data_IF_189763868383
#
_entry.id   IF_189763868383
#
_cell.length_a   1.000
_cell.length_b   1.000
_cell.length_c   1.000
_cell.angle_alpha   90.00
_cell.angle_beta   90.00
_cell.angle_gamma   90.00
#
_symmetry.space_group_name_H-M   'P 1'
#
loop_
_entity.id
_entity.type
_entity.pdbx_description
1 polymer ?
#
# COMPACT_ATOMS: atom_id res chain seq x y z
N UNK A 1 18.25 -80.90 0.95
CA UNK A 1 17.17 -79.98 0.97
C UNK A 1 18.28 -79.01 1.68
N UNK A 2 18.57 -78.01 1.69
CA UNK A 2 19.35 -77.31 2.85
C UNK A 2 18.39 -76.00 3.23
N UNK A 3 17.34 -75.61 4.18
CA UNK A 3 17.00 -74.62 5.08
C UNK A 3 18.29 -73.70 5.46
N UNK A 4 18.74 -72.34 4.70
CA UNK A 4 19.07 -71.25 5.36
C UNK A 4 18.16 -70.45 6.12
N UNK A 5 18.47 -69.91 7.40
CA UNK A 5 17.74 -69.14 8.39
C UNK A 5 18.78 -68.14 7.91
N UNK A 6 18.04 -66.94 7.88
CA UNK A 6 18.89 -65.53 7.80
C UNK A 6 18.03 -64.78 8.92
N UNK A 7 19.30 -64.78 10.24
CA UNK A 7 18.74 -63.75 11.31
C UNK A 7 19.19 -62.31 11.11
N UNK A 8 18.42 -61.17 11.18
CA UNK A 8 18.83 -60.10 10.91
C UNK A 8 18.90 -59.08 12.32
N UNK A 9 19.63 -58.91 12.41
CA UNK A 9 19.80 -57.72 13.55
C UNK A 9 19.52 -56.90 13.26
N UNK A 10 18.85 -56.16 14.49
CA UNK A 10 17.87 -54.93 14.06
C UNK A 10 18.43 -54.05 15.30
N UNK A 11 19.61 -53.12 15.13
CA UNK A 11 20.46 -52.38 16.12
C UNK A 11 19.28 -50.71 16.27
N UNK A 12 19.00 -50.92 17.39
CA UNK A 12 17.84 -49.47 17.53
C UNK A 12 19.08 -48.35 17.95
N UNK A 13 18.94 -47.17 16.38
CA UNK A 13 19.79 -45.85 16.69
C UNK A 13 18.37 -45.04 17.44
N UNK A 14 18.98 -44.51 18.71
CA UNK A 14 18.41 -43.43 19.51
C UNK A 14 18.11 -42.08 18.75
N UNK A 15 16.91 -41.93 18.23
CA UNK A 15 16.34 -41.05 17.40
C UNK A 15 15.95 -39.84 18.52
N UNK A 16 17.20 -38.90 19.03
CA UNK A 16 16.06 -37.97 19.66
C UNK A 16 15.70 -36.92 18.64
N UNK A 17 14.33 -36.87 17.70
CA UNK A 17 13.91 -35.72 17.50
C UNK A 17 13.79 -34.99 18.10
N UNK A 18 14.23 -33.39 17.69
CA UNK A 18 14.24 -32.26 18.79
C UNK A 18 12.78 -31.86 18.56
N UNK A 19 12.08 -32.21 19.76
CA UNK A 19 11.03 -31.41 19.91
C UNK A 19 10.90 -29.72 20.06
N UNK A 20 11.74 -29.12 19.90
CA UNK A 20 12.28 -28.09 20.10
C UNK A 20 11.38 -27.11 19.68
N UNK A 21 10.37 -27.33 18.17
CA UNK A 21 9.04 -26.34 17.76
C UNK A 21 8.10 -26.29 17.87
N UNK A 22 7.43 -27.15 18.86
CA UNK A 22 6.10 -27.69 18.93
C UNK A 22 5.59 -27.42 20.47
N UNK A 23 7.26 -26.93 21.20
CA UNK A 23 6.53 -26.33 23.06
C UNK A 23 6.76 -24.72 23.20
N UNK A 24 6.81 -24.33 21.95
CA UNK A 24 6.25 -22.80 21.92
C UNK A 24 4.62 -22.78 21.90
N UNK A 25 4.40 -22.60 23.39
CA UNK A 25 2.92 -22.27 23.51
C UNK A 25 1.83 -22.37 22.97
N UNK A 26 0.90 -23.63 23.14
CA UNK A 26 -0.69 -23.60 22.30
C UNK A 26 -1.50 -22.58 22.40
N UNK A 27 -0.77 -20.93 22.65
CA UNK A 27 -2.04 -19.65 22.34
C UNK A 27 -1.87 -19.44 21.48
N UNK A 28 -2.97 -19.26 21.02
CA UNK A 28 -3.87 -18.80 19.80
C UNK A 28 -2.82 -17.48 19.46
N UNK A 29 -2.25 -17.33 18.55
CA UNK A 29 -2.17 -15.84 17.78
C UNK A 29 -2.95 -14.76 18.15
N UNK A 30 -2.44 -13.85 19.26
CA UNK A 30 -4.02 -12.56 19.52
C UNK A 30 -4.79 -11.85 18.24
N UNK A 31 -3.40 -12.03 17.08
CA UNK A 31 -4.03 -11.56 15.60
C UNK A 31 -4.97 -12.00 15.02
N UNK A 32 -5.38 -13.81 15.10
CA UNK A 32 -6.75 -14.07 15.01
C UNK A 32 -8.22 -13.40 15.31
N UNK A 33 -8.33 -13.37 16.40
CA UNK A 33 -8.87 -12.69 17.35
C UNK A 33 -9.16 -11.47 16.67
N UNK A 34 -8.11 -10.53 16.32
CA UNK A 34 -8.50 -9.22 15.99
C UNK A 34 -9.19 -9.26 14.55
N UNK A 35 -8.51 -10.38 13.76
CA UNK A 35 -9.49 -10.14 12.36
C UNK A 35 -10.41 -11.26 12.18
N UNK A 36 -11.08 -11.57 12.82
CA UNK A 36 -12.01 -11.75 13.30
C UNK A 36 -13.44 -10.97 13.66
N UNK A 37 -12.90 -10.13 14.59
CA UNK A 37 -13.85 -8.80 15.33
C UNK A 37 -13.65 -7.61 14.02
N UNK A 38 -12.61 -7.31 13.19
CA UNK A 38 -12.85 -6.58 12.14
C UNK A 38 -13.87 -7.00 11.00
N UNK A 39 -13.67 -8.42 10.40
CA UNK A 39 -14.39 -9.07 9.71
C UNK A 39 -16.01 -9.12 9.81
N UNK A 40 -16.32 -9.09 11.39
CA UNK A 40 -17.49 -9.16 11.84
C UNK A 40 -18.12 -7.64 11.93
N UNK A 41 -17.13 -6.73 12.20
CA UNK A 41 -17.68 -5.53 11.95
C UNK A 41 -17.77 -4.69 10.45
N UNK A 42 -16.89 -5.24 9.50
CA UNK A 42 -16.81 -5.06 8.17
C UNK A 42 -18.57 -5.56 7.55
N UNK A 43 -18.83 -6.92 7.97
CA UNK A 43 -20.01 -7.79 7.48
C UNK A 43 -21.27 -7.09 7.98
N UNK A 44 -21.27 -6.36 9.45
CA UNK A 44 -22.30 -5.43 9.83
C UNK A 44 -22.65 -4.35 8.77
N UNK A 45 -21.43 -3.66 8.87
CA UNK A 45 -21.17 -2.57 8.15
C UNK A 45 -22.30 -2.65 6.67
N UNK A 46 -21.44 -3.79 6.07
CA UNK A 46 -21.93 -3.87 4.34
C UNK A 46 -23.78 -4.35 4.70
N UNK A 47 -23.97 -4.78 5.32
CA UNK A 47 -25.31 -5.29 5.70
C UNK A 47 -26.30 -4.20 6.06
N UNK A 48 -25.96 -3.24 6.43
CA UNK A 48 -26.69 -1.32 6.68
C UNK A 48 -26.85 -1.02 5.28
N UNK A 49 -25.32 -1.25 4.96
CA UNK A 49 -25.40 -0.44 2.93
C UNK A 49 -26.30 -0.88 2.45
N UNK A 50 -26.70 -2.38 2.71
CA UNK A 50 -27.37 -2.86 1.72
C UNK A 50 -28.91 -2.61 2.15
N UNK A 51 -29.68 -2.77 3.34
CA UNK A 51 -30.81 -1.99 4.06
C UNK A 51 -31.23 -0.75 3.63
N UNK A 52 -29.88 -0.01 3.55
CA UNK A 52 -30.44 1.64 3.20
C UNK A 52 -30.49 1.27 1.72
N UNK A 53 -29.77 0.57 1.01
CA UNK A 53 -29.80 0.80 -0.45
C UNK A 53 -31.21 -0.08 -0.96
N UNK A 54 -31.83 -0.57 -0.11
CA UNK A 54 -33.23 -1.47 -0.49
C UNK A 54 -33.99 -0.44 0.09
N UNK A 55 -33.85 0.35 1.08
CA UNK A 55 -34.99 1.28 1.70
C UNK A 55 -34.62 2.61 0.65
N UNK A 56 -33.74 2.97 0.13
CA UNK A 56 -33.28 4.22 -0.94
C UNK A 56 -34.81 3.71 -2.36
N UNK A 57 -34.33 2.66 -2.26
CA UNK A 57 -34.92 2.01 -4.03
C UNK A 57 -36.69 1.82 -3.63
N UNK A 58 -36.95 1.80 -2.11
CA UNK A 58 -38.56 1.85 -2.01
C UNK A 58 -39.15 3.07 -1.65
N UNK A 59 -38.87 4.17 -1.64
CA UNK A 59 -38.56 5.63 -1.37
C UNK A 59 -38.63 6.72 -2.20
N UNK A 60 -39.88 7.36 -2.50
CA UNK A 60 -39.80 8.57 -3.88
C UNK A 60 -38.74 9.73 -3.30
N UNK A 61 -39.14 9.84 -2.09
CA UNK A 61 -38.27 11.21 -1.65
C UNK A 61 -37.69 10.68 -0.21
N UNK A 62 -36.69 10.19 -0.41
CA UNK A 62 -36.01 9.35 1.10
C UNK A 62 -35.06 10.57 2.45
N UNK A 63 -35.01 11.31 1.86
CA UNK A 63 -33.97 12.12 2.44
C UNK A 63 -34.74 12.79 3.83
N UNK A 64 -36.16 13.31 3.82
CA UNK A 64 -36.82 13.45 4.70
C UNK A 64 -37.20 12.16 5.46
N UNK A 65 -37.12 11.22 5.14
CA UNK A 65 -38.13 9.57 5.49
C UNK A 65 -37.40 9.48 7.02
N UNK A 66 -38.23 9.62 8.17
CA UNK A 66 -37.74 8.81 9.46
C UNK A 66 -36.85 7.87 9.68
N UNK A 67 -37.31 6.74 8.52
CA UNK A 67 -36.56 5.49 8.59
C UNK A 67 -35.29 5.53 7.80
N UNK A 68 -35.16 6.59 6.57
CA UNK A 68 -33.95 6.58 6.23
C UNK A 68 -32.75 7.66 6.88
N UNK A 69 -33.34 8.66 8.05
CA UNK A 69 -32.68 9.38 8.73
C UNK A 69 -32.40 8.31 10.06
N UNK A 70 -32.94 7.25 9.92
CA UNK A 70 -32.72 6.08 11.41
C UNK A 70 -31.59 5.01 10.19
N UNK A 71 -31.61 4.77 9.69
CA UNK A 71 -30.89 3.99 8.44
C UNK A 71 -29.33 4.40 8.87
N UNK A 72 -29.26 5.36 8.19
CA UNK A 72 -28.20 6.47 8.12
C UNK A 72 -27.57 6.58 9.37
N UNK A 73 -28.24 7.06 10.57
CA UNK A 73 -27.31 6.79 12.08
C UNK A 73 -27.03 5.22 11.92
N UNK A 74 -27.42 4.51 11.92
CA UNK A 74 -27.11 3.05 12.01
C UNK A 74 -25.66 2.56 10.91
N UNK A 75 -25.55 3.58 9.62
CA UNK A 75 -24.65 3.28 8.92
C UNK A 75 -23.60 4.13 9.70
N UNK A 76 -23.16 5.30 10.27
CA UNK A 76 -22.25 5.48 10.89
C UNK A 76 -22.11 5.24 11.80
N UNK A 77 -23.42 4.60 12.57
CA UNK A 77 -23.13 3.84 14.04
C UNK A 77 -21.84 2.46 13.62
N UNK A 78 -22.33 2.16 12.36
CA UNK A 78 -21.70 0.76 11.59
C UNK A 78 -20.10 1.04 11.44
N UNK A 79 -20.22 2.14 10.55
CA UNK A 79 -18.83 3.06 10.13
C UNK A 79 -17.74 2.87 11.42
N UNK A 80 -18.56 3.79 12.56
CA UNK A 80 -17.53 3.63 13.87
C UNK A 80 -17.49 2.86 14.46
N UNK A 81 -17.69 1.15 14.50
CA UNK A 81 -17.50 -0.06 14.87
C UNK A 81 -16.09 -0.43 14.28
N UNK A 82 -17.03 -0.66 12.74
CA UNK A 82 -15.89 -0.86 11.55
C UNK A 82 -14.07 0.09 11.67
N UNK A 83 -14.36 1.27 11.87
CA UNK A 83 -13.19 1.43 12.30
C UNK A 83 -12.32 1.28 13.40
N UNK A 84 -13.19 1.28 14.61
CA UNK A 84 -12.94 1.04 15.38
C UNK A 84 -11.81 -0.20 15.79
N UNK A 85 -13.09 -1.37 14.79
CA UNK A 85 -12.37 -2.85 15.29
C UNK A 85 -10.83 -2.38 14.04
N UNK A 86 -10.87 -2.12 12.91
CA UNK A 86 -9.66 -1.96 12.16
C UNK A 86 -8.35 -1.26 12.72
N UNK A 87 -8.54 -0.03 13.61
CA UNK A 87 -7.80 0.23 14.67
C UNK A 87 -7.24 -0.33 15.27
N UNK A 88 -7.87 -1.34 16.00
CA UNK A 88 -7.86 -2.27 16.65
C UNK A 88 -7.05 -3.49 16.39
N UNK A 89 -7.42 -3.92 15.17
CA UNK A 89 -6.56 -4.76 14.43
C UNK A 89 -4.88 -4.37 13.98
N UNK A 90 -4.99 -2.75 13.62
CA UNK A 90 -3.63 -2.49 13.79
C UNK A 90 -2.83 -2.41 14.98
N UNK A 91 -3.35 -2.68 16.37
CA UNK A 91 -2.56 -2.61 17.65
C UNK A 91 -2.57 -3.64 17.98
N UNK A 92 -2.63 -5.11 17.31
CA UNK A 92 -2.36 -6.13 17.51
C UNK A 92 -1.02 -7.17 16.86
N UNK A 93 -0.39 -7.21 17.31
CA UNK A 93 1.11 -7.39 16.76
C UNK A 93 1.09 -9.17 16.62
N UNK A 94 1.16 -9.66 15.31
CA UNK A 94 1.19 -11.01 15.51
C UNK A 94 2.57 -11.72 15.81
N UNK A 95 2.45 -12.84 16.85
CA UNK A 95 3.34 -13.28 17.46
C UNK A 95 4.31 -14.99 16.85
N UNK A 96 3.60 -15.25 15.76
CA UNK A 96 3.44 -16.69 14.87
C UNK A 96 3.97 -16.05 13.53
N UNK A 97 4.27 -16.62 12.90
CA UNK A 97 4.48 -16.88 10.96
C UNK A 97 3.04 -16.79 10.85
N UNK A 98 2.55 -17.73 11.30
CA UNK A 98 0.89 -18.22 11.02
C UNK A 98 -0.20 -16.98 11.19
N UNK A 99 0.25 -16.33 12.24
CA UNK A 99 -0.49 -14.65 12.42
C UNK A 99 0.02 -13.76 11.77
N UNK A 100 1.72 -13.73 10.63
CA UNK A 100 1.49 -12.80 10.05
C UNK A 100 1.54 -12.82 8.78
N UNK A 101 1.02 -14.25 8.21
CA UNK A 101 0.36 -14.88 7.01
C UNK A 101 -1.14 -14.27 7.44
N UNK A 102 -2.04 -14.87 8.31
CA UNK A 102 -3.42 -14.44 8.35
C UNK A 102 -3.39 -13.07 8.32
N UNK A 103 -2.27 -12.06 8.68
CA UNK A 103 -3.06 -10.88 8.32
C UNK A 103 -2.73 -10.39 7.28
N UNK A 104 -1.65 -10.53 6.53
CA UNK A 104 -1.42 -10.17 5.20
C UNK A 104 -2.27 -11.11 4.16
N UNK A 105 -2.57 -11.57 4.53
CA UNK A 105 -4.02 -12.31 3.65
C UNK A 105 -5.18 -11.50 3.61
N UNK A 106 -5.51 -11.46 5.07
CA UNK A 106 -7.23 -10.45 5.60
C UNK A 106 -6.96 -9.03 4.59
N UNK A 107 -5.34 -8.60 4.50
CA UNK A 107 -5.28 -7.40 4.12
C UNK A 107 -5.28 -7.58 2.74
N UNK A 108 -4.97 -8.55 1.95
CA UNK A 108 -4.95 -8.24 0.76
C UNK A 108 -6.30 -8.79 0.12
N UNK A 109 -7.10 -9.58 0.78
CA UNK A 109 -8.48 -10.28 0.68
C UNK A 109 -9.41 -8.71 0.96
N UNK A 110 -9.08 -7.85 1.78
CA UNK A 110 -9.68 -6.41 1.46
C UNK A 110 -9.37 -5.09 1.19
N UNK A 111 -8.26 -5.41 0.52
CA UNK A 111 -8.09 -4.66 -0.63
C UNK A 111 -8.71 -4.52 -2.09
N UNK A 112 -9.30 -5.59 -2.25
CA UNK A 112 -10.09 -5.97 -3.47
C UNK A 112 -11.07 -5.01 -3.90
N UNK A 113 -11.96 -4.71 -3.28
CA UNK A 113 -13.22 -3.86 -3.38
C UNK A 113 -12.76 -2.17 -3.24
N UNK A 114 -11.82 -1.88 -2.98
CA UNK A 114 -11.24 -0.46 -3.00
C UNK A 114 -10.88 -0.19 -1.55
N UNK A 115 -10.61 1.11 -0.86
CA UNK A 115 -9.80 1.68 0.63
C UNK A 115 -10.82 1.23 1.28
N UNK A 116 -10.55 -0.14 1.97
CA UNK A 116 -11.31 -1.13 2.86
C UNK A 116 -10.74 -0.67 4.55
N UNK A 117 -9.69 0.29 4.22
CA UNK A 117 -8.81 0.51 5.45
C UNK A 117 -9.31 2.21 5.67
N UNK A 118 -9.13 2.85 6.92
CA UNK A 118 -9.20 3.96 7.23
C UNK A 118 -8.38 4.78 6.24
N UNK A 119 -8.51 5.87 5.80
CA UNK A 119 -7.87 6.57 4.43
C UNK A 119 -7.01 7.60 5.63
N UNK A 120 -7.35 7.64 6.22
CA UNK A 120 -6.73 8.71 7.06
C UNK A 120 -6.76 8.58 8.45
N UNK A 121 -5.37 7.91 8.89
CA UNK A 121 -5.33 7.86 10.00
C UNK A 121 -4.16 8.70 10.70
N UNK A 122 -4.34 9.31 11.96
CA UNK A 122 -3.57 10.25 12.61
C UNK A 122 -2.31 9.14 13.57
N UNK A 123 -1.20 9.33 13.02
CA UNK A 123 -0.01 8.49 13.71
C UNK A 123 -0.23 8.34 15.25
N UNK A 124 -0.51 9.56 15.89
CA UNK A 124 -0.99 9.61 17.36
C UNK A 124 -2.41 8.88 17.85
N UNK A 125 -2.82 7.78 17.13
CA UNK A 125 -3.98 7.12 17.40
C UNK A 125 -3.73 5.55 17.73
N UNK A 126 -2.29 5.37 16.86
CA UNK A 126 -1.94 4.05 16.91
C UNK A 126 -0.06 3.83 17.47
N UNK A 127 -0.33 4.99 18.80
CA UNK A 127 1.56 4.56 19.14
C UNK A 127 2.42 4.63 18.50
N UNK A 128 2.46 4.63 17.47
CA UNK A 128 3.37 4.75 16.26
C UNK A 128 4.83 5.19 16.91
N UNK A 129 5.77 4.59 16.89
CA UNK A 129 6.81 4.60 17.24
C UNK A 129 7.23 6.60 16.32
N UNK A 130 6.76 6.44 15.25
CA UNK A 130 6.86 7.82 14.45
C UNK A 130 6.52 9.16 15.55
N UNK A 131 7.23 9.94 15.70
CA UNK A 131 6.67 11.10 16.58
C UNK A 131 6.21 12.41 15.45
N UNK A 132 6.57 11.98 14.22
CA UNK A 132 6.11 13.03 13.74
C UNK A 132 4.40 12.88 13.28
N UNK A 133 4.23 14.03 13.17
CA UNK A 133 2.54 13.99 13.11
C UNK A 133 1.86 13.81 11.79
N UNK A 134 1.82 12.74 11.68
CA UNK A 134 1.65 12.34 9.99
C UNK A 134 0.06 11.76 9.49
N UNK A 135 -0.12 12.01 9.01
CA UNK A 135 -1.58 11.15 8.60
C UNK A 135 -0.86 10.35 7.61
N UNK A 136 -1.51 8.98 7.45
CA UNK A 136 -1.14 7.15 6.71
C UNK A 136 -2.20 6.63 6.90
N UNK A 137 -2.64 5.70 6.01
CA UNK A 137 -3.65 5.03 5.72
C UNK A 137 -3.69 3.78 6.64
N UNK A 138 -4.45 3.06 6.97
CA UNK A 138 -4.43 2.28 7.74
C UNK A 138 -3.81 0.45 7.39
N UNK A 139 -3.40 0.99 5.95
CA UNK A 139 -2.63 -0.46 5.63
C UNK A 139 -1.22 0.01 5.77
N UNK A 140 -0.67 1.16 5.92
CA UNK A 140 0.76 1.91 6.05
C UNK A 140 1.22 0.71 7.52
N UNK A 141 0.31 1.06 8.70
CA UNK A 141 0.53 0.79 10.05
C UNK A 141 0.76 -1.34 10.01
N UNK A 142 -0.48 -1.54 8.84
CA UNK A 142 -0.57 -3.12 9.06
C UNK A 142 0.71 -3.84 8.76
N UNK A 143 1.47 -2.88 7.37
CA UNK A 143 2.91 -3.20 7.14
C UNK A 143 3.78 -2.87 7.92
N UNK A 144 3.69 -2.12 8.64
CA UNK A 144 4.88 -1.99 10.11
C UNK A 144 4.48 -2.79 11.07
N UNK A 145 3.45 -3.30 11.34
CA UNK A 145 3.20 -4.35 12.60
C UNK A 145 2.99 -5.54 11.56
N UNK A 146 3.33 -6.05 10.67
CA UNK A 146 4.30 -7.19 10.05
C UNK A 146 5.91 -7.03 9.81
N UNK A 147 6.64 -5.89 9.85
CA UNK A 147 8.06 -5.98 9.63
C UNK A 147 8.42 -6.18 11.31
N UNK A 148 7.92 -5.33 12.03
CA UNK A 148 8.00 -5.51 13.58
C UNK A 148 7.60 -6.62 14.20
N UNK A 149 6.41 -7.89 13.78
CA UNK A 149 6.19 -9.22 14.11
C UNK A 149 7.72 -9.67 13.60
N UNK A 150 7.42 -9.82 11.97
CA UNK A 150 8.78 -10.75 11.53
C UNK A 150 10.25 -10.82 12.23
N UNK A 151 10.71 -9.59 12.38
CA UNK A 151 11.69 -9.17 13.59
C UNK A 151 11.47 -9.77 15.08
N UNK A 152 10.62 -9.73 15.66
CA UNK A 152 10.45 -10.46 16.90
C UNK A 152 10.00 -11.71 16.96
N UNK A 153 9.85 -12.31 15.73
CA UNK A 153 9.59 -13.77 15.45
C UNK A 153 11.30 -14.22 15.61
N UNK A 154 11.55 -13.28 14.71
CA UNK A 154 13.27 -13.84 14.35
C UNK A 154 14.21 -13.56 15.10
N UNK A 155 14.11 -13.01 16.25
CA UNK A 155 15.00 -12.58 17.64
C UNK A 155 14.87 -13.92 18.16
N UNK A 156 13.41 -14.92 17.98
CA UNK A 156 13.31 -15.94 19.22
C UNK A 156 13.82 -17.28 18.42
N UNK A 157 13.48 -17.23 17.10
CA UNK A 157 14.20 -18.38 16.39
C UNK A 157 15.88 -18.93 16.66
N UNK A 158 15.87 -19.73 17.12
CA UNK A 158 17.21 -20.08 17.74
C UNK A 158 18.38 -20.47 16.45
N UNK A 159 19.36 -19.64 16.14
CA UNK A 159 20.44 -19.65 15.33
C UNK A 159 20.95 -21.30 15.39
N UNK A 160 19.78 -22.13 14.77
CA UNK A 160 20.33 -23.07 14.18
C UNK A 160 20.38 -23.10 13.17
N UNK A 161 21.97 -22.88 12.62
CA UNK A 161 22.58 -23.18 11.48
C UNK A 161 22.49 -25.27 11.18
N UNK A 162 21.33 -25.35 10.36
CA UNK A 162 21.55 -26.50 9.85
C UNK A 162 22.50 -26.92 9.69
N UNK A 163 23.24 -28.36 9.78
CA UNK A 163 24.44 -28.65 8.55
C UNK A 163 24.37 -28.77 7.20
N UNK A 164 23.42 -27.49 6.38
CA UNK A 164 23.08 -27.70 5.12
C UNK A 164 24.25 -28.90 4.21
N UNK A 165 24.15 -29.56 3.55
CA UNK A 165 25.29 -30.05 2.77
C UNK A 165 25.94 -29.13 1.85
N UNK A 166 27.06 -29.36 1.75
CA UNK A 166 28.01 -28.32 0.81
C UNK A 166 26.99 -27.70 -0.52
N UNK A 167 26.91 -27.80 -0.97
CA UNK A 167 26.05 -27.88 -2.51
C UNK A 167 24.64 -26.94 -2.61
N UNK A 168 23.89 -27.30 -1.41
CA UNK A 168 22.93 -26.61 -1.36
C UNK A 168 23.37 -25.21 -0.52
N UNK A 169 23.88 -25.48 0.35
CA UNK A 169 24.59 -23.80 1.05
C UNK A 169 24.89 -22.92 -0.24
N UNK A 170 25.69 -23.29 -0.75
CA UNK A 170 26.13 -21.88 -2.04
C UNK A 170 24.85 -21.13 -2.44
N UNK A 171 24.00 -21.83 -2.92
CA UNK A 171 22.80 -21.63 -3.86
C UNK A 171 22.20 -20.74 -2.82
N UNK A 172 21.43 -21.09 -1.99
CA UNK A 172 20.64 -20.44 -0.59
C UNK A 172 21.53 -18.93 0.00
N UNK A 173 22.68 -18.53 0.25
CA UNK A 173 23.67 -18.00 0.20
C UNK A 173 24.12 -16.62 -1.27
N UNK A 174 23.76 -17.13 -2.26
CA UNK A 174 23.47 -16.70 -3.49
C UNK A 174 22.44 -15.95 -3.24
N UNK A 175 21.47 -16.19 -3.38
CA UNK A 175 20.05 -15.43 -3.03
C UNK A 175 19.64 -14.58 -2.71
N UNK A 176 20.26 -14.84 -1.01
CA UNK A 176 20.35 -13.52 -0.23
C UNK A 176 21.32 -12.32 -0.36
N UNK A 177 22.31 -13.07 -0.70
CA UNK A 177 23.12 -11.90 -1.01
C UNK A 177 22.94 -11.24 -2.19
N UNK A 178 21.80 -11.65 -3.21
CA UNK A 178 21.10 -10.78 -4.07
C UNK A 178 20.31 -9.95 -3.88
N UNK A 179 19.42 -10.72 -2.79
CA UNK A 179 18.39 -9.37 -2.22
C UNK A 179 18.95 -8.58 -1.70
N UNK A 180 19.74 -8.76 -0.58
CA UNK A 180 20.50 -7.78 0.09
C UNK A 180 21.54 -6.42 -1.08
N UNK A 181 21.75 -7.54 -2.11
CA UNK A 181 22.54 -6.42 -3.23
C UNK A 181 21.30 -5.46 -4.03
N UNK A 182 20.45 -5.95 -4.16
CA UNK A 182 19.45 -5.13 -4.87
C UNK A 182 18.53 -3.97 -3.47
N UNK A 183 18.38 -4.53 -2.34
CA UNK A 183 17.44 -3.93 -1.93
C UNK A 183 18.88 -2.42 -1.35
N UNK A 184 20.00 -2.91 -0.87
CA UNK A 184 21.27 -1.37 -1.39
C UNK A 184 21.08 -0.06 -2.50
N UNK A 185 20.64 -1.24 -3.57
CA UNK A 185 20.38 -0.37 -4.83
C UNK A 185 19.52 0.50 -4.41
N UNK A 186 18.31 -0.07 -4.17
CA UNK A 186 16.90 0.60 -3.71
C UNK A 186 17.17 1.59 -2.92
N UNK A 187 17.35 1.47 -1.76
CA UNK A 187 18.04 2.48 -0.81
C UNK A 187 18.72 3.82 -1.79
N UNK A 188 19.89 3.38 -2.65
CA UNK A 188 20.61 4.52 -3.45
C UNK A 188 19.81 4.99 -3.86
N UNK A 189 19.29 4.31 -4.95
CA UNK A 189 17.94 5.19 -6.14
C UNK A 189 17.16 5.78 -5.25
N UNK A 190 16.33 5.09 -4.05
CA UNK A 190 15.82 5.83 -3.35
C UNK A 190 15.99 7.46 -2.75
N UNK A 191 17.20 7.64 -2.18
CA UNK A 191 18.16 8.80 -1.98
C UNK A 191 18.31 9.89 -2.82
N UNK A 192 18.51 8.81 -4.17
CA UNK A 192 18.65 10.06 -5.45
C UNK A 192 17.28 10.64 -5.67
N UNK A 193 15.95 10.02 -5.57
CA UNK A 193 14.75 10.25 -6.05
C UNK A 193 14.28 11.43 -5.21
N UNK A 194 15.01 10.78 -3.72
CA UNK A 194 14.61 12.16 -2.77
C UNK A 194 14.90 13.56 -2.90
N UNK A 195 16.47 13.03 -3.17
CA UNK A 195 17.14 14.49 -3.88
C UNK A 195 16.69 15.35 -4.90
N UNK A 196 15.94 14.60 -5.74
CA UNK A 196 15.45 15.38 -7.24
C UNK A 196 13.85 15.69 -6.73
N UNK A 197 13.49 15.39 -5.65
CA UNK A 197 12.06 15.60 -5.41
C UNK A 197 12.34 17.21 -4.13
N UNK A 198 13.33 17.12 -3.64
CA UNK A 198 13.62 18.20 -2.83
C UNK A 198 13.92 19.19 -4.00
N UNK A 199 15.02 19.13 -5.02
CA UNK A 199 14.78 20.30 -6.35
C UNK A 199 13.80 20.27 -6.83
N UNK A 200 12.88 19.73 -7.06
CA UNK A 200 11.45 19.79 -7.85
C UNK A 200 10.79 20.86 -7.00
N UNK A 201 10.76 20.25 -5.73
CA UNK A 201 9.83 21.05 -4.78
C UNK A 201 10.07 22.68 -4.43
N UNK A 202 11.56 23.17 -4.22
CA UNK A 202 12.33 24.46 -4.69
C UNK A 202 12.09 24.74 -5.91
N UNK A 203 11.51 24.14 -7.09
CA UNK A 203 10.95 25.10 -8.06
C UNK A 203 9.67 25.77 -8.20
N UNK A 204 8.97 24.64 -7.49
CA UNK A 204 7.77 24.65 -7.42
C UNK A 204 7.44 25.50 -6.45
N UNK A 205 7.92 25.66 -5.16
CA UNK A 205 7.94 26.83 -4.17
C UNK A 205 8.68 28.47 -4.86
N UNK A 206 9.68 28.54 -6.26
CA UNK A 206 9.64 29.78 -6.51
C UNK A 206 8.67 30.97 -6.51
N UNK A 207 8.86 31.65 -6.01
CA UNK A 207 7.89 32.94 -5.39
C UNK A 207 7.48 33.20 -6.92
N UNK A 208 8.10 33.16 -8.09
CA UNK A 208 7.89 33.52 -9.48
C UNK A 208 6.84 32.88 -10.26
N UNK A 209 6.80 31.27 -10.17
CA UNK A 209 5.61 31.07 -9.96
C UNK A 209 4.47 30.69 -9.00
N UNK A 210 4.75 30.80 -8.20
CA UNK A 210 4.02 31.15 -7.11
C UNK A 210 2.82 32.50 -7.54
N UNK A 211 3.50 33.32 -7.98
CA UNK A 211 2.79 34.68 -8.09
C UNK A 211 2.21 34.87 -9.57
N UNK A 212 2.21 33.97 -10.56
CA UNK A 212 1.98 33.15 -12.03
C UNK A 212 0.42 32.37 -11.94
N UNK A 213 0.88 31.24 -10.99
CA UNK A 213 -0.34 30.16 -10.11
C UNK A 213 -1.07 31.25 -9.21
N UNK A 214 -0.61 32.14 -8.89
CA UNK A 214 -1.80 32.82 -7.89
C UNK A 214 -2.80 33.84 -8.66
N UNK A 215 -2.35 33.84 -9.97
CA UNK A 215 -2.84 35.37 -10.33
C UNK A 215 -3.68 34.64 -11.46
N UNK A 216 -3.64 33.45 -11.83
CA UNK A 216 -3.88 32.08 -12.33
C UNK A 216 -5.39 32.11 -11.85
N UNK A 217 -5.21 31.71 -10.47
CA UNK A 217 -6.15 31.16 -9.82
C UNK A 217 -7.10 32.62 -9.29
N UNK A 218 -6.39 33.34 -9.03
CA UNK A 218 -7.44 34.93 -9.01
C UNK A 218 -8.23 35.19 -9.83
N UNK A 219 -7.93 34.91 -11.32
CA UNK A 219 -9.25 34.67 -12.30
C UNK A 219 -9.88 33.65 -12.37
N UNK A 220 -9.43 32.43 -12.07
CA UNK A 220 -10.69 30.90 -12.09
C UNK A 220 -11.42 31.11 -11.23
N UNK A 221 -11.99 32.42 -10.17
CA UNK A 221 -13.15 32.47 -9.41
C UNK A 221 -13.72 33.59 -9.43
N UNK A 222 -13.57 34.65 -10.51
CA UNK A 222 -14.03 36.19 -10.02
C UNK A 222 -15.38 36.67 -10.66
N UNK A 223 -16.22 36.12 -11.90
CA UNK A 223 -16.95 36.20 -12.89
C UNK A 223 -17.74 35.16 -12.91
N UNK A 224 -19.13 35.31 -13.64
CA UNK A 224 -20.65 35.24 -14.10
C UNK A 224 -19.94 34.79 -15.24
N UNK A 225 -19.44 35.50 -16.33
CA UNK A 225 -18.44 34.45 -17.81
C UNK A 225 -18.09 32.91 -17.29
N UNK A 226 -17.77 32.72 -16.09
CA UNK A 226 -16.79 31.60 -15.72
C UNK A 226 -18.22 30.39 -15.52
N UNK A 227 -19.27 30.77 -15.44
CA UNK A 227 -20.20 29.82 -15.44
C UNK A 227 -20.82 29.68 -17.30
N UNK A 228 -21.04 30.39 -17.63
CA UNK A 228 -20.61 30.36 -19.26
C UNK A 228 -19.81 28.98 -19.72
N UNK A 229 -18.52 29.30 -19.53
CA UNK A 229 -17.37 28.38 -19.82
C UNK A 229 -17.52 26.80 -18.78
N UNK A 230 -17.83 26.88 -17.73
CA UNK A 230 -17.89 26.05 -17.10
C UNK A 230 -19.27 25.01 -17.15
N UNK A 231 -20.46 25.53 -17.63
CA UNK A 231 -21.36 24.67 -18.33
C UNK A 231 -21.49 24.33 -20.02
N UNK A 232 -20.43 25.04 -20.83
CA UNK A 232 -20.30 24.52 -22.09
C UNK A 232 -19.15 23.12 -21.97
N UNK A 233 -18.62 23.43 -21.07
CA UNK A 233 -17.77 21.97 -20.60
C UNK A 233 -17.85 20.43 -19.54
N UNK A 234 -19.03 21.16 -19.13
CA UNK A 234 -19.83 20.08 -18.23
C UNK A 234 -19.11 20.19 -16.95
N UNK A 235 -17.87 21.22 -16.21
CA UNK A 235 -16.88 21.45 -15.79
C UNK A 235 -17.87 21.69 -14.78
N UNK A 236 -17.24 21.16 -12.69
CA UNK A 236 -17.98 21.51 -11.82
C UNK A 236 -17.11 22.30 -11.06
N UNK A 237 -17.92 23.14 -10.45
CA UNK A 237 -17.38 24.45 -9.63
C UNK A 237 -16.54 23.87 -8.38
N UNK A 238 -15.61 24.43 -8.14
CA UNK A 238 -15.00 23.56 -7.29
C UNK A 238 -13.70 22.91 -7.95
N UNK A 239 -13.72 22.50 -8.89
CA UNK A 239 -12.63 21.43 -9.71
C UNK A 239 -11.46 22.26 -10.10
N UNK A 240 -10.40 22.07 -9.16
CA UNK A 240 -8.56 22.10 -9.40
C UNK A 240 -8.04 22.16 -10.70
N UNK A 241 -8.64 21.07 -11.21
CA UNK A 241 -8.45 20.73 -12.78
C UNK A 241 -8.67 21.66 -14.01
N UNK A 242 -9.24 22.10 -13.31
CA UNK A 242 -10.23 23.55 -14.69
C UNK A 242 -9.24 24.31 -15.29
N UNK A 243 -8.15 24.56 -14.72
CA UNK A 243 -7.28 25.11 -15.75
C UNK A 243 -5.90 25.15 -16.14
N UNK A 244 -5.72 22.90 -16.13
CA UNK A 244 -4.56 22.34 -16.48
C UNK A 244 -4.21 23.22 -18.03
N UNK A 245 -3.11 22.96 -18.35
CA UNK A 245 -2.76 23.69 -19.58
C UNK A 245 -3.46 22.93 -20.92
N UNK A 246 -3.89 21.76 -20.60
CA UNK A 246 -4.69 20.94 -21.93
C UNK A 246 -6.08 22.08 -21.87
N UNK A 247 -6.88 22.31 -20.87
CA UNK A 247 -8.07 22.75 -20.86
C UNK A 247 -7.94 24.25 -21.14
N UNK A 248 -6.93 24.77 -20.99
CA UNK A 248 -7.10 26.33 -21.43
C UNK A 248 -6.19 25.86 -22.97
N UNK A 249 -5.80 25.35 -23.45
CA UNK A 249 -5.26 25.53 -24.67
C UNK A 249 -6.58 24.90 -25.64
N UNK A 250 -7.69 24.14 -25.29
CA UNK A 250 -9.17 23.69 -25.45
C UNK A 250 -9.92 24.82 -25.44
N UNK A 251 -9.52 25.73 -24.65
CA UNK A 251 -10.55 27.20 -24.70
C UNK A 251 -9.92 28.00 -25.66
N UNK A 252 -8.83 28.07 -25.86
CA UNK A 252 -7.86 29.54 -27.06
C UNK A 252 -8.85 28.40 -28.30
N UNK A 253 -9.10 27.28 -28.37
CA UNK A 253 -9.48 26.46 -29.59
C UNK A 253 -11.11 27.08 -30.33
N UNK A 254 -11.58 27.33 -29.16
CA UNK A 254 -13.24 27.68 -29.56
C UNK A 254 -13.85 28.96 -29.77
N UNK A 255 -14.40 28.93 -30.43
CA UNK A 255 -15.12 30.43 -30.86
C UNK A 255 -16.42 30.92 -29.54
N UNK A 256 -16.33 31.86 -29.20
CA UNK A 256 -17.64 32.45 -28.76
C UNK A 256 -17.91 33.80 -29.16
N UNK A 257 -19.39 33.62 -29.23
CA UNK A 257 -20.27 34.56 -29.84
C UNK A 257 -20.44 36.06 -29.04
N UNK A 258 -19.92 35.77 -27.81
CA UNK A 258 -19.96 36.65 -26.87
C UNK A 258 -18.23 37.30 -26.72
N UNK A 259 -18.21 38.62 -26.97
CA UNK A 259 -16.61 39.22 -26.62
C UNK A 259 -16.24 39.37 -25.93
N UNK A 260 -17.27 39.63 -25.03
CA UNK A 260 -16.76 39.62 -23.15
C UNK A 260 -16.21 38.29 -22.67
N UNK A 261 -16.97 37.48 -23.21
CA UNK A 261 -16.09 35.59 -23.06
C UNK A 261 -14.60 35.57 -23.85
N UNK A 262 -14.87 36.41 -25.24
CA UNK A 262 -13.81 35.90 -25.69
C UNK A 262 -12.19 36.78 -25.27
N UNK A 263 -12.82 38.18 -24.51
CA UNK A 263 -11.50 38.41 -23.85
C UNK A 263 -11.38 38.07 -22.65
N UNK A 264 -11.89 37.05 -21.91
CA UNK A 264 -11.85 36.66 -20.35
C UNK A 264 -10.87 35.16 -20.79
N UNK A 265 -11.45 34.76 -21.86
CA UNK A 265 -10.14 33.44 -22.80
C UNK A 265 -9.22 33.41 -22.86
N UNK A 266 -8.93 34.78 -23.76
CA UNK A 266 -7.46 35.81 -24.01
C UNK A 266 -6.65 35.83 -22.35
N UNK A 267 -7.53 36.74 -21.41
CA UNK A 267 -6.88 36.50 -20.38
C UNK A 267 -6.73 35.33 -19.83
N UNK A 268 -7.44 34.36 -19.49
CA UNK A 268 -6.63 33.04 -18.64
C UNK A 268 -5.59 32.28 -19.91
N UNK A 269 -5.49 32.70 -21.18
CA UNK A 269 -4.59 31.82 -21.96
C UNK A 269 -3.19 32.51 -21.61
N UNK A 270 -3.42 34.09 -21.37
CA UNK A 270 -2.07 34.50 -21.55
C UNK A 270 -1.49 34.48 -19.85
N UNK A 271 -2.55 34.05 -18.97
CA UNK A 271 -2.12 34.18 -17.35
C UNK A 271 -1.19 33.25 -17.50
N UNK A 272 -1.81 31.87 -18.05
CA UNK A 272 -1.23 30.08 -18.69
C UNK A 272 0.33 29.96 -19.20
N UNK A 273 -0.02 30.95 -20.68
CA UNK A 273 1.03 31.44 -21.42
C UNK A 273 2.55 32.07 -20.20
N UNK A 274 2.27 32.58 -19.38
CA UNK A 274 3.20 33.31 -18.32
C UNK A 274 3.76 32.21 -17.17
N UNK A 275 2.59 31.43 -16.90
CA UNK A 275 2.73 30.71 -16.27
C UNK A 275 4.00 29.16 -17.01
N UNK A 276 3.07 28.70 -18.09
CA UNK A 276 4.40 28.09 -18.87
C UNK A 276 5.99 28.28 -19.18
N UNK A 277 5.58 29.60 -19.62
CA UNK A 277 7.24 30.47 -19.72
C UNK A 277 8.18 30.26 -18.34
N UNK A 278 7.30 31.12 -17.48
CA UNK A 278 8.50 30.72 -16.42
C UNK A 278 8.56 29.57 -15.24
N UNK A 279 7.99 28.15 -15.46
CA UNK A 279 7.81 26.78 -15.31
C UNK A 279 9.18 26.12 -16.81
N UNK A 280 9.19 26.45 -18.03
CA UNK A 280 10.29 26.55 -18.86
C UNK A 280 11.54 26.96 -18.24
N UNK A 281 11.16 28.32 -17.79
CA UNK A 281 12.47 28.88 -17.92
C UNK A 281 13.21 28.33 -16.50
N UNK A 282 12.53 27.43 -15.40
CA UNK A 282 12.41 26.50 -13.75
C UNK A 282 12.99 25.82 -14.48
N UNK A 283 12.62 24.83 -15.60
CA UNK A 283 13.09 23.79 -16.51
C UNK A 283 12.40 22.72 -14.85
N UNK A 284 10.90 23.20 -15.27
CA UNK A 284 9.96 22.39 -14.30
C UNK A 284 9.64 21.14 -14.87
N UNK A 285 9.92 20.91 -16.25
CA UNK A 285 9.37 19.66 -16.82
C UNK A 285 10.28 18.99 -17.07
N UNK A 286 11.60 19.47 -17.23
CA UNK A 286 12.89 18.45 -17.60
C UNK A 286 13.24 18.08 -15.69
N UNK A 287 13.04 18.65 -14.78
CA UNK A 287 13.18 17.99 -13.50
C UNK A 287 11.57 17.47 -13.00
N UNK A 288 10.40 17.28 -13.74
CA UNK A 288 9.54 16.39 -13.35
C UNK A 288 10.08 14.96 -14.16
N UNK A 289 10.39 15.03 -15.61
CA UNK A 289 11.12 13.67 -16.09
C UNK A 289 12.20 13.11 -15.24
N UNK A 290 13.17 13.74 -14.97
CA UNK A 290 14.34 13.43 -13.73
C UNK A 290 13.47 12.73 -12.93
N UNK A 291 12.53 13.04 -11.79
CA UNK A 291 11.72 12.61 -10.83
C UNK A 291 10.82 11.17 -11.69
N UNK A 292 10.65 11.36 -12.53
CA UNK A 292 9.86 10.60 -13.03
C UNK A 292 11.08 8.64 -13.45
N UNK A 293 12.54 9.83 -14.03
CA UNK A 293 13.46 8.67 -14.42
C UNK A 293 13.99 7.70 -13.04
N UNK A 294 14.06 8.46 -12.08
CA UNK A 294 14.32 8.12 -10.19
C UNK A 294 13.70 7.05 -9.66
N UNK A 295 12.52 7.47 -10.23
CA UNK A 295 11.26 6.39 -9.74
C UNK A 295 11.22 5.18 -10.23
N UNK A 296 11.11 5.43 -11.77
CA UNK A 296 11.24 3.73 -12.28
C UNK A 296 12.10 3.40 -12.10
N UNK A 297 13.42 3.60 -11.83
CA UNK A 297 14.51 2.95 -11.14
C UNK A 297 14.18 2.09 -10.11
N UNK A 298 13.67 3.07 -9.01
CA UNK A 298 13.34 2.17 -7.72
C UNK A 298 12.10 1.16 -7.85
N UNK A 299 10.88 1.48 -8.58
CA UNK A 299 10.01 0.44 -9.14
C UNK A 299 10.54 -0.95 -9.83
N UNK A 300 11.30 -0.63 -10.94
CA UNK A 300 12.05 -1.63 -11.36
C UNK A 300 13.09 -2.52 -10.24
N UNK A 301 13.68 -1.83 -9.15
CA UNK A 301 14.36 -2.54 -7.90
C UNK A 301 13.57 -3.25 -7.03
N UNK A 302 12.24 -2.81 -6.75
CA UNK A 302 10.89 -3.51 -6.02
C UNK A 302 10.45 -4.30 -6.59
N UNK A 303 10.25 -4.32 -7.97
CA UNK A 303 10.01 -5.59 -8.91
C UNK A 303 11.01 -6.57 -9.01
N UNK A 304 12.23 -6.63 -9.12
CA UNK A 304 13.39 -7.67 -9.01
C UNK A 304 13.86 -8.32 -7.49
N UNK A 305 13.40 -7.22 -6.65
CA UNK A 305 13.19 -8.16 -5.47
C UNK A 305 12.27 -8.64 -4.62
N UNK A 306 10.85 -9.00 -5.52
CA UNK A 306 9.53 -9.44 -5.29
C UNK A 306 10.32 -10.68 -6.24
N UNK A 307 10.95 -10.44 -7.57
CA UNK A 307 11.05 -11.85 -8.31
C UNK A 307 11.70 -12.98 -7.48
N UNK A 308 12.49 -12.71 -6.56
CA UNK A 308 14.07 -13.63 -6.20
C UNK A 308 13.12 -14.30 -4.74
N UNK A 309 13.05 -15.62 -4.97
CA UNK A 309 12.91 -16.29 -3.59
C UNK A 309 13.43 -15.89 -2.24
N UNK A 310 12.98 -15.32 -1.55
CA UNK A 310 13.54 -15.71 -0.11
C UNK A 310 13.63 -16.97 0.61
N UNK A 311 14.52 -17.56 0.50
CA UNK A 311 14.61 -18.97 1.30
C UNK A 311 15.06 -19.13 3.16
N UNK A 312 15.07 -17.87 3.17
CA UNK A 312 16.01 -17.69 4.67
C UNK A 312 15.15 -16.40 5.66
N UNK A 313 15.10 -16.65 6.32
CA UNK A 313 14.73 -15.19 7.34
C UNK A 313 15.35 -13.96 6.88
N UNK A 314 16.90 -13.82 6.91
CA UNK A 314 17.24 -12.79 6.64
C UNK A 314 16.99 -11.94 4.89
N UNK A 315 16.59 -13.28 4.18
CA UNK A 315 15.94 -13.10 2.67
C UNK A 315 14.36 -12.32 2.48
N UNK A 316 13.70 -12.73 3.88
CA UNK A 316 12.24 -12.29 4.35
C UNK A 316 12.43 -10.54 5.15
N UNK A 317 13.05 -10.82 5.69
CA UNK A 317 13.41 -9.59 6.28
C UNK A 317 13.67 -8.14 5.25
N UNK A 318 14.66 -8.50 4.03
CA UNK A 318 14.63 -7.77 2.90
C UNK A 318 13.55 -7.75 2.19
N UNK A 319 12.80 -8.29 1.83
CA UNK A 319 11.36 -8.49 1.38
C UNK A 319 10.38 -7.26 2.45
N UNK A 320 10.24 -7.63 2.99
CA UNK A 320 9.87 -6.37 4.29
C UNK A 320 10.19 -5.43 4.50
N UNK A 321 11.48 -4.86 4.23
CA UNK A 321 12.00 -3.80 4.20
C UNK A 321 11.40 -3.14 3.09
N UNK A 322 11.63 -3.70 1.88
CA UNK A 322 11.13 -3.30 0.40
C UNK A 322 9.90 -2.72 0.20
N UNK A 323 8.78 -3.93 1.10
CA UNK A 323 7.48 -3.57 1.62
C UNK A 323 7.02 -2.20 1.94
N UNK A 324 7.65 -1.70 3.41
CA UNK A 324 7.71 -0.84 3.82
C UNK A 324 8.29 0.48 3.06
N UNK A 325 9.54 0.46 2.25
CA UNK A 325 9.70 1.62 1.33
C UNK A 325 8.56 1.87 0.20
N UNK A 326 8.03 0.84 0.00
CA UNK A 326 7.25 0.91 -1.77
C UNK A 326 6.28 1.84 -0.96
N UNK A 327 5.39 1.93 0.52
CA UNK A 327 4.71 2.73 1.10
C UNK A 327 4.80 4.10 1.89
N UNK A 328 6.01 3.79 1.91
CA UNK A 328 6.24 5.19 2.72
C UNK A 328 6.63 6.46 2.12
N UNK A 329 6.51 5.92 0.69
CA UNK A 329 6.99 7.27 -0.42
C UNK A 329 6.24 7.59 -1.42
N UNK A 330 4.59 7.33 -1.38
CA UNK A 330 3.53 7.98 -1.60
C UNK A 330 3.43 7.61 -3.18
N UNK A 331 3.89 6.32 -3.45
CA UNK A 331 3.98 5.24 -4.72
C UNK A 331 2.48 5.55 -5.09
N UNK A 332 1.56 5.84 -4.41
CA UNK A 332 -0.27 5.96 -5.05
C UNK A 332 -0.77 6.98 -5.48
N UNK A 333 0.48 7.62 -5.92
CA UNK A 333 -0.20 8.82 -7.27
C UNK A 333 0.14 8.56 -8.36
N UNK A 334 0.37 7.42 -8.78
CA UNK A 334 0.57 6.62 -10.33
C UNK A 334 -0.66 7.27 -10.84
N UNK A 335 -1.44 8.46 -11.34
CA UNK A 335 -2.34 9.25 -12.30
C UNK A 335 -2.57 8.29 -13.28
N UNK A 336 -3.47 7.36 -13.16
CA UNK A 336 -3.68 6.04 -14.13
C UNK A 336 -3.50 4.53 -14.05
N UNK A 337 -3.27 3.86 -12.75
CA UNK A 337 -4.18 3.21 -12.44
C UNK A 337 -5.43 2.68 -12.77
N UNK A 338 -5.41 2.20 -14.04
CA UNK A 338 -6.90 1.33 -14.21
C UNK A 338 -7.27 0.76 -12.71
N UNK A 339 -8.87 0.56 -12.47
CA UNK A 339 -9.13 0.74 -11.09
C UNK A 339 -9.02 -1.40 -10.63
N UNK A 340 -7.90 -1.73 -11.88
CA UNK A 340 -7.80 -3.42 -11.15
C UNK A 340 -6.47 -3.54 -11.17
N UNK A 341 -5.39 -2.76 -10.93
CA UNK A 341 -3.91 -3.09 -11.00
C UNK A 341 -3.56 -2.91 -9.22
N UNK A 342 -3.10 -4.53 -9.07
CA UNK A 342 -2.50 -4.72 -7.69
C UNK A 342 -1.14 -3.86 -7.64
N UNK A 343 -1.02 -3.01 -6.50
CA UNK A 343 0.10 -1.97 -6.14
C UNK A 343 1.33 -2.86 -5.91
N UNK A 344 2.91 -2.15 -6.05
CA UNK A 344 4.18 -2.94 -6.00
C UNK A 344 4.14 -3.30 -4.75
N UNK A 345 3.73 -2.71 -3.91
CA UNK A 345 3.87 -3.17 -2.11
C UNK A 345 3.12 -4.16 -2.05
N UNK A 346 1.48 -4.62 -2.32
CA UNK A 346 0.70 -5.41 -2.51
C UNK A 346 1.36 -6.92 -3.10
N UNK A 347 2.48 -6.82 -4.50
CA UNK A 347 2.78 -7.39 -4.67
C UNK A 347 4.17 -8.00 -4.15
N UNK A 348 4.45 -7.45 -3.81
CA UNK A 348 5.66 -7.88 -2.39
C UNK A 348 4.83 -8.39 -1.35
N UNK A 349 4.20 -8.08 -0.87
CA UNK A 349 3.31 -8.70 0.50
C UNK A 349 2.83 -9.96 0.17
N UNK A 350 2.50 -10.46 -1.28
CA UNK A 350 1.97 -11.50 -2.13
C UNK A 350 3.21 -12.49 -1.92
N UNK A 351 3.99 -12.21 -2.37
CA UNK A 351 5.45 -12.51 -2.68
C UNK A 351 6.12 -13.14 -1.14
N UNK A 352 5.99 -12.45 -0.39
CA UNK A 352 6.43 -11.89 0.92
C UNK A 352 5.85 -14.00 1.88
N UNK A 353 4.61 -13.94 1.14
CA UNK A 353 3.31 -14.88 1.68
C UNK A 353 3.97 -16.17 1.09
N UNK A 354 4.21 -16.35 -0.28
CA UNK A 354 4.93 -16.72 -0.98
C UNK A 354 5.99 -18.22 -0.35
N UNK A 355 7.08 -17.04 -0.26
CA UNK A 355 8.16 -17.33 0.52
C UNK A 355 7.91 -18.28 1.88
N UNK A 356 7.47 -17.77 2.28
CA UNK A 356 6.93 -18.48 3.55
C UNK A 356 6.10 -19.72 4.05
N UNK A 357 5.29 -20.02 2.39
CA UNK A 357 4.58 -20.92 2.72
C UNK A 357 5.68 -22.01 2.29
N UNK A 358 6.14 -21.51 1.03
CA UNK A 358 7.80 -22.63 0.81
C UNK A 358 8.34 -23.05 1.60
N UNK A 359 8.55 -22.02 2.63
CA UNK A 359 10.01 -22.05 3.95
C UNK A 359 9.33 -23.03 4.52
N UNK A 360 7.92 -23.38 5.03
CA UNK A 360 7.07 -24.38 5.98
C UNK A 360 7.14 -25.52 5.31
N UNK A 361 6.41 -25.34 4.13
CA UNK A 361 6.56 -26.45 3.17
C UNK A 361 7.98 -27.25 3.12
N UNK A 362 9.14 -26.63 3.09
CA UNK A 362 10.27 -27.57 3.16
C UNK A 362 11.03 -27.92 4.01
N UNK A 363 10.52 -27.63 5.33
CA UNK A 363 10.96 -28.14 6.28
C UNK A 363 10.75 -29.75 7.18
N UNK A 364 11.75 -30.56 6.92
CA UNK A 364 11.39 -32.02 7.04
C UNK A 364 10.30 -32.33 8.00
N UNK A 365 9.34 -32.67 7.96
CA UNK A 365 8.19 -32.99 7.97
C UNK A 365 8.68 -34.37 9.29
N UNK A 366 8.94 -34.11 10.31
CA UNK A 366 9.60 -34.83 11.81
C UNK A 366 8.59 -36.55 11.28
N UNK A 367 9.55 -36.82 10.82
CA UNK A 367 8.71 -38.67 10.56
C UNK A 367 7.67 -39.03 12.16
N UNK A 368 6.89 -39.04 11.16
CA UNK A 368 5.75 -39.65 12.53
C UNK A 368 6.10 -40.80 12.51
N UNK A 369 6.14 -40.93 14.09
CA UNK A 369 6.53 -42.54 14.83
C UNK A 369 5.62 -43.86 13.71
N UNK A 370 6.22 -44.81 13.38
CA UNK A 370 4.89 -45.67 12.98
C UNK A 370 4.34 -45.78 14.48
N UNK A 371 3.00 -46.32 14.10
CA UNK A 371 1.82 -46.52 15.23
C UNK A 371 2.24 -48.02 15.80
#
# INVERSE_FOLDING_TARGET
MNMITTTAIATAIPTAAPAMLNDLHHDVDPIFAAIEAHKAANAEWDRRMEDQERLENMLDHYRDDPRWIESERKIHDGRDHNDAAALNLLKVMPTTLGGVMALLQHAIDFNVDGPAFIEELNSRELDSDDERDIERTGQFFLIENVARALREIASRLPVASPPIAGDTRVSVLSRDRKLESFFRQLELAHARAQEVGDQAKKLYDDPRRAAHEATLHSLSWSREIDTVILRRFRWKEGDSTFLNPGNVRRLQSMRFKRPDVESRVAELVAAQDALDAVDLELGIETMGKRWDDAHDVCHRLAKQIKDVPATTIGGLRIKAKALCWCRTNDFDKVDGLEDDCVTTDMQLAASVISDLVAMNAGAPHGAHPPA
#
